data_IF_127556452035
#
_entry.id   IF_127556452035
#
_cell.length_a   1.000
_cell.length_b   1.000
_cell.length_c   1.000
_cell.angle_alpha   90.00
_cell.angle_beta   90.00
_cell.angle_gamma   90.00
#
_symmetry.space_group_name_H-M   'P 1'
#
loop_
_entity.id
_entity.type
_entity.pdbx_description
1 polymer ?
#
# COMPACT_ATOMS: atom_id res chain seq x y z
N UNK A 1 22.53 1.74 12.96
CA UNK A 1 22.85 2.04 14.54
C UNK A 1 22.96 0.92 15.19
N UNK A 2 23.50 0.09 16.05
CA UNK A 2 23.46 -0.77 16.71
C UNK A 2 22.03 -1.04 17.58
N UNK A 3 21.82 0.13 18.05
CA UNK A 3 20.77 0.75 19.03
C UNK A 3 19.43 0.34 18.35
N UNK A 4 19.16 0.75 17.15
CA UNK A 4 18.13 0.81 16.40
C UNK A 4 17.78 -0.51 15.90
N UNK A 5 18.39 -1.63 15.95
CA UNK A 5 18.38 -2.95 16.00
C UNK A 5 18.21 -3.71 16.85
N UNK A 6 18.70 -3.58 18.13
CA UNK A 6 18.24 -4.12 19.59
C UNK A 6 16.91 -3.83 19.52
N UNK A 7 16.40 -2.41 19.45
CA UNK A 7 15.12 -1.84 19.83
C UNK A 7 13.82 -2.74 18.75
N UNK A 8 14.27 -2.55 17.65
CA UNK A 8 13.49 -3.18 16.96
C UNK A 8 13.39 -4.75 16.83
N UNK A 9 14.03 -5.68 17.52
CA UNK A 9 13.99 -7.12 18.27
C UNK A 9 13.39 -7.18 19.83
N UNK A 10 13.27 -6.17 19.93
CA UNK A 10 12.96 -6.37 21.82
C UNK A 10 13.25 -7.03 22.60
N UNK A 11 14.56 -6.68 21.97
CA UNK A 11 15.91 -7.32 23.44
C UNK A 11 16.18 -6.58 24.14
N UNK A 12 15.99 -5.21 24.30
CA UNK A 12 16.24 -3.99 25.13
C UNK A 12 15.24 -4.14 26.12
N UNK A 13 16.03 -3.92 27.37
CA UNK A 13 15.41 -4.33 28.56
C UNK A 13 15.68 -2.86 29.75
N UNK A 14 14.83 -2.77 30.47
CA UNK A 14 15.21 -1.27 31.20
C UNK A 14 15.08 -1.57 33.16
N UNK A 15 15.73 -1.28 33.58
CA UNK A 15 15.66 -1.68 34.82
C UNK A 15 15.40 0.04 35.74
N UNK A 16 14.75 -0.18 36.64
CA UNK A 16 13.87 0.97 37.36
C UNK A 16 15.07 1.07 38.98
N UNK A 17 15.65 2.12 39.12
CA UNK A 17 15.98 2.36 40.69
C UNK A 17 15.71 3.59 40.77
N UNK A 18 15.71 3.84 42.49
CA UNK A 18 15.48 5.22 42.47
C UNK A 18 16.55 6.38 41.82
N UNK A 19 15.25 7.20 41.30
CA UNK A 19 15.74 8.27 40.49
C UNK A 19 16.58 8.40 39.29
N UNK A 20 16.76 6.86 39.48
CA UNK A 20 17.92 6.20 37.59
C UNK A 20 17.15 5.07 36.58
N UNK A 21 17.56 5.00 35.61
CA UNK A 21 17.29 4.03 35.19
C UNK A 21 18.75 3.54 34.31
N UNK A 22 18.29 1.55 34.20
CA UNK A 22 19.70 1.51 33.07
C UNK A 22 19.21 0.75 32.14
N UNK A 23 19.48 1.14 30.92
CA UNK A 23 19.19 0.36 29.87
C UNK A 23 19.67 -0.74 28.92
N UNK A 24 19.47 -1.32 28.94
CA UNK A 24 20.26 -2.66 28.81
C UNK A 24 19.86 -3.19 27.26
N UNK A 25 21.39 -3.19 26.51
CA UNK A 25 20.90 -3.52 25.04
C UNK A 25 21.68 -4.81 24.65
N UNK A 26 21.30 -5.71 24.83
CA UNK A 26 22.47 -6.94 24.37
C UNK A 26 23.02 -7.49 23.44
N UNK A 27 22.32 -6.68 22.27
CA UNK A 27 23.20 -6.91 21.34
C UNK A 27 24.21 -5.68 21.06
N UNK A 28 24.73 -4.69 21.55
CA UNK A 28 25.08 -3.68 21.23
C UNK A 28 26.73 -4.28 22.56
N UNK A 29 27.55 -5.02 21.56
CA UNK A 29 28.76 -5.25 21.80
C UNK A 29 29.69 -4.26 22.87
N UNK A 30 29.53 -2.51 22.35
CA UNK A 30 30.62 -1.83 23.05
C UNK A 30 29.77 -1.43 24.17
N UNK A 31 28.62 -1.47 24.30
CA UNK A 31 28.49 -0.57 25.41
C UNK A 31 26.47 -1.45 25.94
N UNK A 32 26.63 -2.22 26.52
CA UNK A 32 25.43 -3.17 26.79
C UNK A 32 24.46 -3.02 27.79
N UNK A 33 24.96 -1.79 28.57
CA UNK A 33 23.79 -1.04 29.53
C UNK A 33 24.39 0.44 29.28
N UNK A 34 23.15 1.64 29.48
CA UNK A 34 23.49 2.58 29.48
C UNK A 34 22.44 2.89 30.85
N UNK A 35 23.42 3.70 31.85
CA UNK A 35 22.52 4.47 32.87
C UNK A 35 22.06 5.97 32.37
N UNK A 36 20.56 6.07 32.96
CA UNK A 36 19.67 7.04 32.57
C UNK A 36 19.52 7.47 34.03
N UNK A 37 19.90 9.22 33.71
CA UNK A 37 19.64 10.08 35.01
C UNK A 37 18.00 10.82 34.90
N UNK A 38 17.49 10.72 35.96
CA UNK A 38 15.99 11.54 35.58
C UNK A 38 16.27 12.80 35.14
N UNK A 39 15.16 13.27 34.38
CA UNK A 39 15.50 14.98 34.36
C UNK A 39 14.80 15.48 35.16
N UNK A 40 15.04 17.25 35.33
CA UNK A 40 14.26 18.11 36.06
C UNK A 40 13.07 18.00 35.36
N UNK A 41 12.00 18.13 36.62
CA UNK A 41 10.11 18.11 36.13
C UNK A 41 9.93 19.16 34.82
N UNK A 42 10.79 20.49 34.80
CA UNK A 42 10.36 21.28 33.75
C UNK A 42 10.57 21.12 32.71
N UNK A 43 11.71 20.61 32.33
CA UNK A 43 12.82 19.78 31.09
C UNK A 43 11.78 18.34 30.79
N UNK A 44 11.92 17.51 31.42
CA UNK A 44 10.66 16.55 31.44
C UNK A 44 9.31 17.06 31.10
N UNK A 45 8.44 17.63 31.06
CA UNK A 45 7.51 17.91 30.47
C UNK A 45 7.61 18.79 29.27
N UNK A 46 8.51 19.83 28.83
CA UNK A 46 8.48 20.00 27.60
C UNK A 46 9.32 18.54 26.32
N UNK A 47 9.59 18.14 26.98
CA UNK A 47 10.74 17.14 26.53
C UNK A 47 9.34 16.08 25.99
N UNK A 48 8.37 15.32 26.61
CA UNK A 48 6.99 14.82 26.71
C UNK A 48 5.85 15.14 26.28
N UNK A 49 5.88 16.64 26.23
CA UNK A 49 4.97 17.46 24.82
C UNK A 49 5.61 17.53 23.78
N UNK A 50 6.63 17.64 23.77
CA UNK A 50 7.33 17.15 21.93
C UNK A 50 7.13 15.77 21.30
N UNK A 51 7.70 15.17 22.33
CA UNK A 51 7.58 13.73 22.05
C UNK A 51 6.54 12.96 21.81
N UNK A 52 5.25 13.53 22.56
CA UNK A 52 3.71 13.36 22.50
C UNK A 52 3.48 13.77 21.35
N UNK A 53 3.45 15.19 20.77
CA UNK A 53 3.19 15.77 19.12
C UNK A 53 3.68 15.05 18.37
N UNK A 54 4.94 14.84 18.43
CA UNK A 54 6.32 13.99 17.41
C UNK A 54 5.50 12.81 17.00
N UNK A 55 5.44 11.77 17.66
CA UNK A 55 4.55 10.79 17.65
C UNK A 55 3.48 11.26 16.79
N UNK A 56 2.36 11.61 17.32
CA UNK A 56 1.17 11.81 16.42
C UNK A 56 1.52 12.01 15.33
N UNK A 57 2.34 13.16 14.62
CA UNK A 57 2.80 13.38 13.36
C UNK A 57 3.32 12.47 12.22
N UNK A 58 4.10 11.52 13.08
CA UNK A 58 5.20 10.16 12.85
C UNK A 58 3.64 9.66 12.56
N UNK A 59 2.84 8.94 13.25
CA UNK A 59 1.51 8.32 12.91
C UNK A 59 1.33 8.94 11.70
N UNK A 60 0.20 9.37 11.74
CA UNK A 60 -0.19 10.52 10.67
C UNK A 60 0.57 10.64 9.60
N UNK A 61 1.53 10.27 9.38
CA UNK A 61 2.56 10.29 7.75
C UNK A 61 2.65 8.94 7.69
N UNK A 62 2.83 7.81 8.65
CA UNK A 62 2.86 6.32 8.26
C UNK A 62 1.29 6.14 7.45
N UNK A 63 0.32 6.38 8.05
CA UNK A 63 -0.53 5.78 7.76
C UNK A 63 -0.71 6.70 6.32
N UNK A 64 -0.92 7.87 6.12
CA UNK A 64 -0.72 8.24 4.69
C UNK A 64 0.04 7.51 3.71
N UNK A 65 0.99 7.30 3.96
CA UNK A 65 2.07 6.36 3.28
C UNK A 65 1.82 5.21 3.01
N UNK A 66 1.25 4.44 4.26
CA UNK A 66 0.92 2.77 3.96
C UNK A 66 -0.61 2.67 3.05
N UNK A 67 -1.77 3.93 3.14
CA UNK A 67 -2.43 4.37 2.56
C UNK A 67 -2.58 4.31 0.71
N UNK A 68 -1.55 5.18 0.36
CA UNK A 68 -0.44 5.29 -0.82
C UNK A 68 -0.23 3.98 -1.43
N UNK A 69 0.83 3.53 -0.68
CA UNK A 69 1.39 2.07 -1.00
C UNK A 69 0.29 1.09 -1.55
N UNK A 70 -1.02 0.96 -1.11
CA UNK A 70 -2.08 0.38 -1.10
C UNK A 70 -2.80 0.21 -2.25
N UNK A 71 -2.82 2.41 -2.62
CA UNK A 71 -3.21 2.49 -3.80
C UNK A 71 -2.82 1.93 -5.13
N UNK A 72 -1.62 1.80 -5.01
CA UNK A 72 -0.42 1.50 -6.13
C UNK A 72 -0.33 0.41 -6.28
N UNK A 73 -0.83 -0.75 -5.80
CA UNK A 73 -0.82 -2.36 -5.77
C UNK A 73 -3.01 -2.92 -6.45
N UNK A 74 -3.30 -1.78 -6.95
CA UNK A 74 -4.54 -1.89 -7.42
C UNK A 74 -4.55 -1.34 -8.55
N UNK A 75 -4.66 -2.21 -9.95
CA UNK A 75 -4.66 -1.61 -10.85
C UNK A 75 -6.24 -0.90 -11.01
N UNK A 76 -6.65 0.11 -11.05
CA UNK A 76 -8.15 0.28 -11.21
C UNK A 76 -8.53 -0.17 -12.76
N UNK A 77 -9.10 -1.05 -12.66
CA UNK A 77 -10.32 -1.72 -13.17
C UNK A 77 -11.09 -0.55 -14.86
N UNK A 78 -10.38 0.00 -15.28
CA UNK A 78 -11.31 0.94 -16.06
C UNK A 78 -12.23 0.50 -17.33
N UNK A 79 -13.35 0.09 -16.32
CA UNK A 79 -14.46 -0.62 -17.05
C UNK A 79 -14.79 0.46 -18.09
N UNK A 80 -14.79 1.21 -18.02
CA UNK A 80 -15.14 2.66 -19.02
C UNK A 80 -14.53 1.93 -20.62
N UNK A 81 -13.52 1.94 -20.63
CA UNK A 81 -12.49 1.87 -21.83
C UNK A 81 -12.20 0.34 -21.97
N UNK A 82 -12.83 -0.42 -21.55
CA UNK A 82 -13.25 -2.02 -21.92
C UNK A 82 -14.98 -1.95 -22.53
N UNK A 83 -15.49 -1.17 -21.90
CA UNK A 83 -16.55 -1.37 -22.74
C UNK A 83 -16.48 -0.05 -24.59
N UNK A 84 -15.65 0.69 -24.21
CA UNK A 84 -15.77 0.92 -26.16
C UNK A 84 -15.48 0.29 -26.65
N UNK A 85 -14.32 -0.78 -26.32
CA UNK A 85 -13.87 -1.84 -27.42
C UNK A 85 -14.79 -2.27 -27.72
N UNK A 86 -15.77 -2.95 -27.54
CA UNK A 86 -17.32 -3.69 -27.68
C UNK A 86 -18.33 -3.22 -27.93
N UNK A 87 -17.99 -1.53 -28.41
CA UNK A 87 -19.49 -1.16 -29.07
C UNK A 87 -19.25 -1.04 -30.54
N UNK A 88 -19.87 -1.20 -31.68
CA UNK A 88 -19.19 -0.91 -33.15
C UNK A 88 -19.53 0.21 -32.91
N UNK A 89 -19.31 0.75 -33.96
CA UNK A 89 -18.97 2.47 -34.23
C UNK A 89 -20.37 3.03 -35.06
N UNK A 90 -21.32 3.92 -34.31
CA UNK A 90 -22.61 4.27 -34.96
C UNK A 90 -22.15 4.98 -36.63
N UNK A 91 -21.58 4.34 -37.72
CA UNK A 91 -21.53 5.41 -38.46
C UNK A 91 -22.40 6.24 -39.21
N UNK A 92 -21.94 7.43 -39.40
CA UNK A 92 -23.70 7.82 -39.90
C UNK A 92 -23.58 7.92 -41.44
N UNK A 93 -24.36 7.03 -42.23
CA UNK A 93 -24.99 6.69 -43.32
C UNK A 93 -26.22 6.75 -43.56
N UNK A 94 -26.83 8.33 -43.95
CA UNK A 94 -27.60 8.48 -45.28
C UNK A 94 -28.80 7.08 -45.46
N UNK A 95 -30.25 7.71 -45.30
CA UNK A 95 -31.09 6.90 -46.26
C UNK A 95 -31.24 6.74 -47.56
N UNK A 96 -31.91 6.04 -47.72
CA UNK A 96 -32.59 5.14 -49.06
C UNK A 96 -31.86 4.47 -50.18
N UNK A 97 -32.61 3.09 -50.04
CA UNK A 97 -33.18 3.14 -51.43
C UNK A 97 -33.19 1.49 -50.65
N UNK A 98 -34.76 1.49 -51.37
CA UNK A 98 -35.28 -0.27 -51.39
C UNK A 98 -34.49 -1.37 -52.05
N UNK A 99 -34.89 -2.79 -51.35
CA UNK A 99 -34.28 -4.27 -51.81
C UNK A 99 -34.12 -5.12 -51.14
N UNK A 100 -34.82 -6.15 -51.19
CA UNK A 100 -34.52 -7.43 -51.07
C UNK A 100 -34.58 -8.03 -49.74
N UNK A 101 -34.78 -9.04 -49.15
CA UNK A 101 -34.76 -9.91 -48.30
C UNK A 101 -33.87 -11.05 -49.03
N UNK A 102 -32.68 -11.89 -48.39
CA UNK A 102 -32.67 -12.81 -48.67
C UNK A 102 -31.81 -13.21 -47.23
N UNK A 103 -32.01 -15.02 -46.49
CA UNK A 103 -31.61 -15.04 -45.52
C UNK A 103 -30.45 -15.29 -45.09
N UNK A 104 -30.63 -14.95 -43.54
CA UNK A 104 -29.28 -15.02 -42.26
C UNK A 104 -28.33 -16.46 -42.90
N UNK A 105 -27.32 -16.41 -43.72
CA UNK A 105 -26.48 -18.01 -43.41
C UNK A 105 -26.08 -18.21 -41.89
N UNK A 106 -26.46 -18.75 -41.91
CA UNK A 106 -26.19 -19.74 -40.27
C UNK A 106 -24.75 -20.22 -40.19
N UNK A 107 -23.88 -19.73 -39.41
CA UNK A 107 -22.82 -19.93 -39.06
C UNK A 107 -22.79 -20.66 -38.43
N UNK A 108 -21.76 -22.37 -38.79
CA UNK A 108 -21.75 -23.56 -38.48
C UNK A 108 -20.88 -23.49 -37.73
N UNK A 109 -20.69 -24.01 -36.67
CA UNK A 109 -19.93 -24.00 -35.64
C UNK A 109 -18.69 -24.80 -35.82
N UNK A 110 -17.11 -24.79 -35.86
CA UNK A 110 -16.18 -25.35 -36.32
C UNK A 110 -14.77 -24.23 -37.18
N UNK A 111 -15.38 -23.24 -37.68
CA UNK A 111 -14.77 -22.71 -38.76
C UNK A 111 -14.17 -21.38 -38.53
N UNK A 112 -13.89 -20.90 -37.10
CA UNK A 112 -12.98 -19.99 -36.46
C UNK A 112 -11.63 -20.20 -36.89
N UNK A 113 -10.80 -19.69 -37.18
CA UNK A 113 -9.53 -18.94 -37.29
C UNK A 113 -8.90 -19.35 -36.16
N UNK A 114 -9.46 -19.15 -34.97
CA UNK A 114 -8.90 -18.83 -33.66
C UNK A 114 -9.47 -20.37 -32.54
N UNK A 115 -10.18 -21.18 -33.35
CA UNK A 115 -10.25 -22.59 -32.74
C UNK A 115 -10.60 -23.05 -33.71
N UNK A 116 -9.77 -23.98 -34.74
CA UNK A 116 -10.32 -25.46 -35.40
C UNK A 116 -10.19 -26.31 -34.99
N UNK A 117 -11.48 -26.90 -35.33
CA UNK A 117 -11.91 -27.73 -34.63
C UNK A 117 -10.53 -28.56 -34.73
N UNK A 118 -10.23 -29.89 -33.25
CA UNK A 118 -9.58 -30.84 -33.19
C UNK A 118 -10.32 -32.06 -33.96
N UNK A 119 -9.44 -32.27 -35.16
CA UNK A 119 -9.57 -33.99 -35.49
C UNK A 119 -9.51 -34.90 -34.66
#
# INVERSE_FOLDING_TARGET
APRRAALGRGAAALILGPGSATLRLPEEPRCPALALAQLPAAEARSQLQALVFGMAGCIESLERRLEAFGRSCSPEKNTAQSQQLFLPDPSPRKSRASGSALPAKRKVPGESLINPGFK
#
